data_IF_839888505322
#
_entry.id   IF_839888505322
#
_cell.length_a   1.000
_cell.length_b   1.000
_cell.length_c   1.000
_cell.angle_alpha   90.00
_cell.angle_beta   90.00
_cell.angle_gamma   90.00
#
_symmetry.space_group_name_H-M   'P 1'
#
loop_
_entity.id
_entity.type
_entity.pdbx_description
1 polymer ?
2 polymer ?
3 non-polymer ?
4 non-polymer ?
5 water ?
#
# COMPACT_ATOMS: atom_id res chain seq x y z
N UNK A 2 1.35 22.48 -2.42
CA UNK A 2 0.36 21.57 -1.77
C UNK A 2 1.06 20.58 -0.84
N UNK A 3 0.50 20.38 0.35
CA UNK A 3 1.10 19.47 1.31
C UNK A 3 0.98 18.02 0.83
N UNK A 4 2.06 17.27 1.03
CA UNK A 4 2.14 15.88 0.61
C UNK A 4 2.41 15.00 1.83
N UNK A 5 1.91 13.76 1.75
CA UNK A 5 2.10 12.76 2.79
C UNK A 5 2.51 11.44 2.16
N UNK A 6 3.61 10.87 2.63
CA UNK A 6 4.12 9.59 2.14
C UNK A 6 3.66 8.51 3.11
N UNK A 7 2.61 7.78 2.72
CA UNK A 7 2.05 6.72 3.54
C UNK A 7 2.56 5.37 3.07
N UNK A 8 2.79 4.46 4.02
CA UNK A 8 3.22 3.09 3.73
C UNK A 8 2.30 2.12 4.44
N UNK A 9 1.78 1.14 3.71
CA UNK A 9 0.87 0.14 4.26
C UNK A 9 1.66 -1.15 4.44
N UNK A 10 1.73 -1.67 5.68
CA UNK A 10 2.53 -2.84 6.01
C UNK A 10 1.69 -3.84 6.79
N UNK A 11 2.17 -5.08 6.82
CA UNK A 11 1.47 -6.15 7.49
C UNK A 11 1.67 -7.47 6.77
N UNK A 12 1.27 -8.55 7.45
CA UNK A 12 1.49 -9.90 6.93
C UNK A 12 0.73 -10.10 5.62
N UNK A 13 1.12 -11.14 4.89
CA UNK A 13 0.46 -11.43 3.64
C UNK A 13 -0.99 -11.78 3.85
N UNK A 14 -1.85 -11.25 2.97
CA UNK A 14 -3.25 -11.60 2.93
C UNK A 14 -4.15 -10.88 3.90
N UNK A 15 -3.64 -9.87 4.61
CA UNK A 15 -4.47 -9.19 5.59
C UNK A 15 -5.41 -8.17 4.96
N UNK A 16 -5.15 -7.78 3.72
CA UNK A 16 -5.98 -6.85 3.00
C UNK A 16 -5.35 -5.49 2.73
N UNK A 17 -4.02 -5.39 2.72
CA UNK A 17 -3.37 -4.11 2.48
C UNK A 17 -3.76 -3.53 1.13
N UNK A 18 -3.69 -4.35 0.09
CA UNK A 18 -4.03 -3.88 -1.25
C UNK A 18 -5.51 -3.58 -1.37
N UNK A 19 -6.36 -4.42 -0.80
CA UNK A 19 -7.80 -4.16 -0.87
C UNK A 19 -8.15 -2.83 -0.22
N UNK A 20 -7.50 -2.54 0.92
CA UNK A 20 -7.75 -1.27 1.59
C UNK A 20 -7.27 -0.10 0.74
N UNK A 21 -6.08 -0.23 0.16
CA UNK A 21 -5.52 0.86 -0.63
C UNK A 21 -6.38 1.13 -1.86
N UNK A 22 -6.79 0.07 -2.57
CA UNK A 22 -7.63 0.25 -3.75
C UNK A 22 -8.97 0.85 -3.38
N UNK A 23 -9.52 0.50 -2.22
CA UNK A 23 -10.79 1.11 -1.80
C UNK A 23 -10.63 2.60 -1.55
N UNK A 24 -9.49 3.01 -1.00
CA UNK A 24 -9.25 4.44 -0.81
C UNK A 24 -9.15 5.15 -2.15
N UNK A 25 -8.35 4.59 -3.07
CA UNK A 25 -8.09 5.24 -4.35
C UNK A 25 -9.36 5.34 -5.16
N UNK A 26 -10.15 4.28 -5.18
CA UNK A 26 -11.40 4.24 -5.92
C UNK A 26 -12.32 3.24 -5.25
N UNK A 27 -13.60 3.31 -5.58
CA UNK A 27 -14.57 2.39 -5.00
C UNK A 27 -14.51 1.09 -5.79
N UNK A 28 -13.84 0.10 -5.23
CA UNK A 28 -13.70 -1.19 -5.91
C UNK A 28 -13.12 -2.17 -4.92
N UNK A 29 -13.71 -3.36 -4.82
CA UNK A 29 -13.22 -4.39 -3.90
C UNK A 29 -12.74 -5.57 -4.74
N UNK A 30 -11.43 -5.82 -4.70
CA UNK A 30 -10.84 -6.98 -5.35
C UNK A 30 -11.02 -8.19 -4.45
N UNK A 31 -11.67 -9.24 -4.98
CA UNK A 31 -11.88 -10.48 -4.25
C UNK A 31 -11.12 -11.60 -4.98
N UNK A 32 -9.80 -11.53 -4.94
CA UNK A 32 -8.97 -12.49 -5.65
C UNK A 32 -7.59 -12.50 -5.02
N UNK A 33 -6.81 -13.53 -5.34
CA UNK A 33 -5.46 -13.72 -4.82
C UNK A 33 -4.47 -13.04 -5.77
N UNK A 34 -3.89 -11.93 -5.33
CA UNK A 34 -2.95 -11.18 -6.16
C UNK A 34 -1.88 -10.58 -5.27
N UNK A 35 -0.94 -11.39 -4.80
CA UNK A 35 0.05 -10.89 -3.83
C UNK A 35 0.88 -9.77 -4.43
N UNK A 36 1.18 -8.79 -3.59
CA UNK A 36 1.89 -7.59 -3.99
C UNK A 36 3.39 -7.80 -3.89
N UNK A 37 4.13 -7.25 -4.86
CA UNK A 37 5.57 -7.10 -4.73
C UNK A 37 5.84 -5.67 -4.27
N UNK A 38 5.45 -4.69 -5.08
CA UNK A 38 5.38 -3.32 -4.60
C UNK A 38 4.51 -2.51 -5.54
N UNK A 39 3.67 -1.65 -4.98
CA UNK A 39 2.79 -0.80 -5.76
C UNK A 39 2.71 0.56 -5.09
N UNK A 40 2.88 1.62 -5.87
CA UNK A 40 2.72 2.98 -5.35
C UNK A 40 1.57 3.67 -6.06
N UNK A 41 0.79 4.42 -5.27
CA UNK A 41 -0.40 5.11 -5.71
C UNK A 41 -0.30 6.57 -5.27
N UNK A 42 -0.93 7.44 -6.04
CA UNK A 42 -0.98 8.86 -5.71
C UNK A 42 -2.43 9.31 -5.80
N UNK A 43 -2.89 10.08 -4.80
CA UNK A 43 -4.25 10.57 -4.84
C UNK A 43 -4.34 11.90 -4.12
N UNK A 44 -5.01 12.86 -4.76
CA UNK A 44 -5.36 14.12 -4.12
C UNK A 44 -6.67 13.94 -3.35
N UNK A 45 -6.67 14.38 -2.09
CA UNK A 45 -7.84 14.22 -1.23
C UNK A 45 -8.06 15.52 -0.47
N UNK A 46 -9.24 15.63 0.15
CA UNK A 46 -9.56 16.71 1.07
C UNK A 46 -9.67 16.11 2.46
N UNK A 47 -8.87 16.63 3.39
CA UNK A 47 -8.86 16.19 4.78
C UNK A 47 -9.07 17.42 5.65
N UNK A 48 -10.15 17.42 6.43
CA UNK A 48 -10.46 18.55 7.30
C UNK A 48 -10.49 19.86 6.52
N UNK A 49 -11.13 19.83 5.35
CA UNK A 49 -11.29 21.00 4.51
C UNK A 49 -10.08 21.37 3.67
N UNK A 50 -8.95 20.72 3.86
CA UNK A 50 -7.70 21.07 3.21
C UNK A 50 -7.35 20.04 2.14
N UNK A 51 -6.92 20.52 0.98
CA UNK A 51 -6.51 19.62 -0.09
C UNK A 51 -5.09 19.14 0.15
N UNK A 52 -4.90 17.81 0.07
CA UNK A 52 -3.63 17.15 0.35
C UNK A 52 -3.36 16.15 -0.77
N UNK A 53 -2.09 15.84 -0.95
CA UNK A 53 -1.65 14.83 -1.91
C UNK A 53 -1.09 13.65 -1.12
N UNK A 54 -1.67 12.47 -1.32
CA UNK A 54 -1.20 11.26 -0.67
C UNK A 54 -0.39 10.44 -1.67
N UNK A 55 0.80 10.02 -1.26
CA UNK A 55 1.57 8.99 -1.95
C UNK A 55 1.53 7.76 -1.08
N UNK A 56 0.91 6.69 -1.58
CA UNK A 56 0.68 5.48 -0.80
C UNK A 56 1.52 4.36 -1.38
N UNK A 57 2.38 3.78 -0.56
CA UNK A 57 3.16 2.61 -0.93
C UNK A 57 2.51 1.37 -0.33
N UNK A 58 2.04 0.49 -1.20
CA UNK A 58 1.45 -0.80 -0.83
C UNK A 58 2.54 -1.86 -0.93
N UNK A 59 2.87 -2.48 0.21
CA UNK A 59 4.06 -3.32 0.30
C UNK A 59 3.71 -4.80 0.27
N UNK A 60 4.75 -5.61 0.13
CA UNK A 60 4.60 -7.06 0.08
C UNK A 60 4.51 -7.64 1.48
N UNK A 61 3.48 -8.46 1.71
CA UNK A 61 3.41 -9.22 2.95
C UNK A 61 4.23 -10.48 2.91
N UNK A 62 4.45 -11.05 1.73
CA UNK A 62 5.18 -12.31 1.64
C UNK A 62 6.66 -12.06 1.92
N UNK A 63 7.22 -12.86 2.83
CA UNK A 63 8.55 -12.56 3.35
C UNK A 63 9.65 -12.71 2.31
N UNK A 64 9.37 -13.39 1.18
CA UNK A 64 10.37 -13.50 0.12
C UNK A 64 10.83 -12.14 -0.39
N UNK A 65 9.99 -11.10 -0.25
CA UNK A 65 10.31 -9.77 -0.74
C UNK A 65 10.78 -8.83 0.37
N UNK A 66 11.15 -9.38 1.53
CA UNK A 66 11.44 -8.53 2.68
C UNK A 66 12.69 -7.68 2.51
N UNK A 67 13.55 -8.00 1.53
CA UNK A 67 14.75 -7.20 1.33
C UNK A 67 14.43 -5.74 1.00
N UNK A 68 13.21 -5.45 0.55
CA UNK A 68 12.81 -4.10 0.18
C UNK A 68 12.40 -3.25 1.38
N UNK A 69 12.31 -3.84 2.56
CA UNK A 69 11.69 -3.15 3.69
C UNK A 69 12.55 -2.02 4.22
N UNK A 70 13.85 -2.26 4.37
CA UNK A 70 14.72 -1.20 4.89
C UNK A 70 14.53 0.09 4.10
N UNK A 71 14.47 0.00 2.78
CA UNK A 71 14.40 1.22 1.98
C UNK A 71 13.06 1.94 2.18
N UNK A 72 11.94 1.20 2.15
CA UNK A 72 10.67 1.90 2.27
C UNK A 72 10.39 2.34 3.70
N UNK A 73 10.99 1.68 4.69
CA UNK A 73 10.87 2.17 6.06
C UNK A 73 11.66 3.45 6.28
N UNK A 74 12.81 3.60 5.61
CA UNK A 74 13.56 4.85 5.71
C UNK A 74 12.80 6.01 5.08
N UNK A 75 12.12 5.77 3.97
CA UNK A 75 11.48 6.82 3.19
C UNK A 75 10.07 7.18 3.68
N UNK A 76 9.36 6.23 4.27
CA UNK A 76 7.98 6.48 4.62
C UNK A 76 7.83 7.46 5.77
N UNK A 77 6.77 8.25 5.72
CA UNK A 77 6.50 9.24 6.76
C UNK A 77 5.51 8.76 7.80
N UNK A 78 4.61 7.85 7.43
CA UNK A 78 3.69 7.25 8.37
C UNK A 78 3.33 5.87 7.87
N UNK A 79 2.97 4.99 8.79
CA UNK A 79 2.77 3.58 8.48
C UNK A 79 1.42 3.12 8.96
N UNK A 80 0.66 2.52 8.05
CA UNK A 80 -0.61 1.88 8.36
C UNK A 80 -0.28 0.42 8.64
N UNK A 81 -0.38 0.01 9.89
CA UNK A 81 0.05 -1.33 10.33
C UNK A 81 -1.20 -2.21 10.40
N UNK A 82 -1.36 -3.08 9.41
CA UNK A 82 -2.60 -3.82 9.19
C UNK A 82 -2.43 -5.27 9.64
N UNK A 83 -3.41 -5.76 10.39
CA UNK A 83 -3.61 -7.19 10.63
C UNK A 83 -5.06 -7.52 10.27
N UNK A 84 -5.36 -8.81 10.18
CA UNK A 84 -6.73 -9.26 9.95
C UNK A 84 -7.29 -9.81 11.25
N UNK A 85 -8.55 -9.46 11.54
CA UNK A 85 -9.14 -9.81 12.83
C UNK A 85 -9.43 -11.30 12.98
N UNK A 86 -9.31 -12.07 11.89
CA UNK A 86 -9.45 -13.52 11.93
C UNK A 86 -8.11 -14.23 11.78
N UNK A 87 -7.00 -13.52 12.02
CA UNK A 87 -5.66 -14.05 11.82
C UNK A 87 -4.79 -13.59 12.99
N UNK A 88 -4.75 -14.40 14.05
CA UNK A 88 -3.97 -14.03 15.22
C UNK A 88 -2.49 -13.88 14.90
N UNK A 89 -1.96 -14.73 14.02
CA UNK A 89 -0.57 -14.59 13.61
C UNK A 89 -0.29 -13.22 13.02
N UNK A 90 -1.19 -12.68 12.19
CA UNK A 90 -0.94 -11.35 11.63
C UNK A 90 -0.96 -10.28 12.71
N UNK A 91 -1.74 -10.48 13.77
CA UNK A 91 -1.74 -9.56 14.90
C UNK A 91 -0.40 -9.62 15.64
N UNK A 92 0.12 -10.84 15.84
CA UNK A 92 1.42 -10.98 16.47
C UNK A 92 2.54 -10.38 15.63
N UNK A 93 2.41 -10.43 14.30
CA UNK A 93 3.41 -9.85 13.43
C UNK A 93 3.51 -8.34 13.55
N UNK A 94 2.45 -7.67 14.03
CA UNK A 94 2.46 -6.21 14.14
C UNK A 94 3.63 -5.76 14.98
N UNK A 95 3.87 -6.42 16.11
CA UNK A 95 4.93 -6.03 17.01
C UNK A 95 6.25 -5.88 16.25
N UNK A 96 6.58 -6.85 15.42
CA UNK A 96 7.89 -6.83 14.79
C UNK A 96 7.95 -5.84 13.64
N UNK A 97 6.85 -5.59 12.94
CA UNK A 97 6.84 -4.52 11.96
C UNK A 97 7.11 -3.17 12.64
N UNK A 98 6.39 -2.88 13.74
CA UNK A 98 6.61 -1.63 14.44
C UNK A 98 8.04 -1.52 14.95
N UNK A 99 8.56 -2.61 15.54
CA UNK A 99 9.93 -2.58 16.05
C UNK A 99 10.94 -2.35 14.92
N UNK A 100 10.71 -2.97 13.77
CA UNK A 100 11.65 -2.81 12.67
C UNK A 100 11.60 -1.39 12.12
N UNK A 101 10.40 -0.80 12.03
CA UNK A 101 10.29 0.58 11.57
C UNK A 101 11.08 1.50 12.49
N UNK A 102 10.90 1.34 13.80
CA UNK A 102 11.63 2.18 14.75
C UNK A 102 13.12 1.93 14.67
N UNK A 103 13.52 0.68 14.45
CA UNK A 103 14.94 0.35 14.30
C UNK A 103 15.52 1.04 13.08
N UNK A 104 14.83 0.94 11.94
CA UNK A 104 15.35 1.48 10.70
C UNK A 104 15.41 3.01 10.74
N UNK A 105 14.40 3.63 11.32
CA UNK A 105 14.33 5.08 11.41
C UNK A 105 15.02 5.63 12.65
N UNK A 106 15.52 4.75 13.52
CA UNK A 106 16.23 5.14 14.73
C UNK A 106 15.44 6.16 15.55
N UNK A 107 14.16 5.87 15.74
CA UNK A 107 13.29 6.79 16.45
C UNK A 107 12.13 6.02 17.09
N UNK A 108 11.77 6.41 18.31
CA UNK A 108 10.63 5.82 19.00
C UNK A 108 9.32 6.54 18.66
N UNK A 109 9.37 7.66 17.96
CA UNK A 109 8.19 8.44 17.59
C UNK A 109 8.09 8.43 16.07
N UNK A 110 7.37 7.45 15.54
CA UNK A 110 7.10 7.33 14.11
C UNK A 110 5.58 7.30 13.94
N UNK A 111 5.00 8.17 13.11
CA UNK A 111 3.53 8.13 12.93
C UNK A 111 3.07 6.78 12.43
N UNK A 112 2.10 6.20 13.14
CA UNK A 112 1.56 4.88 12.84
C UNK A 112 0.11 4.83 13.26
N UNK A 113 -0.65 3.99 12.57
CA UNK A 113 -2.02 3.66 12.94
C UNK A 113 -2.16 2.15 12.87
N UNK A 114 -2.75 1.56 13.90
CA UNK A 114 -3.04 0.14 13.93
C UNK A 114 -4.40 -0.11 13.30
N UNK A 115 -4.47 -1.04 12.35
CA UNK A 115 -5.68 -1.30 11.59
C UNK A 115 -6.02 -2.77 11.67
N UNK A 116 -7.20 -3.09 12.20
CA UNK A 116 -7.72 -4.43 12.19
C UNK A 116 -8.73 -4.58 11.07
N UNK A 117 -8.35 -5.27 10.01
CA UNK A 117 -9.15 -5.36 8.80
C UNK A 117 -9.98 -6.64 8.78
N UNK A 118 -10.93 -6.68 7.84
CA UNK A 118 -11.85 -7.80 7.65
C UNK A 118 -12.91 -7.86 8.75
N UNK A 119 -13.31 -6.70 9.28
CA UNK A 119 -14.28 -6.67 10.36
C UNK A 119 -15.69 -7.06 9.91
N UNK A 120 -15.90 -7.28 8.61
CA UNK A 120 -17.15 -7.83 8.12
C UNK A 120 -17.31 -9.31 8.45
N UNK A 121 -16.24 -9.97 8.85
CA UNK A 121 -16.29 -11.41 9.10
C UNK A 121 -16.89 -11.70 10.47
N UNK A 122 -17.80 -12.68 10.56
CA UNK A 122 -18.28 -13.09 11.89
C UNK A 122 -17.23 -13.87 12.67
N UNK A 123 -16.34 -14.59 11.98
CA UNK A 123 -15.29 -15.36 12.62
C UNK A 123 -14.14 -14.42 12.99
N UNK A 124 -14.01 -14.13 14.28
CA UNK A 124 -12.98 -13.25 14.80
C UNK A 124 -12.13 -14.02 15.80
N UNK A 125 -10.81 -13.77 15.76
CA UNK A 125 -9.90 -14.34 16.75
C UNK A 125 -9.16 -13.29 17.58
N UNK A 126 -9.19 -12.03 17.17
CA UNK A 126 -8.60 -10.93 17.93
C UNK A 126 -9.74 -10.03 18.37
N UNK A 127 -10.01 -9.99 19.67
CA UNK A 127 -11.03 -9.10 20.21
C UNK A 127 -10.66 -7.65 19.94
N UNK A 128 -11.67 -6.84 19.62
CA UNK A 128 -11.45 -5.40 19.47
C UNK A 128 -10.75 -4.84 20.69
N UNK A 129 -11.15 -5.27 21.90
CA UNK A 129 -10.58 -4.72 23.13
C UNK A 129 -9.10 -5.05 23.24
N UNK A 130 -8.69 -6.24 22.81
CA UNK A 130 -7.28 -6.57 22.91
C UNK A 130 -6.45 -5.70 21.96
N UNK A 131 -6.94 -5.47 20.76
CA UNK A 131 -6.19 -4.65 19.80
C UNK A 131 -6.19 -3.20 20.21
N UNK A 132 -7.32 -2.71 20.72
CA UNK A 132 -7.38 -1.35 21.25
C UNK A 132 -6.35 -1.16 22.36
N UNK A 133 -6.20 -2.15 23.23
CA UNK A 133 -5.26 -2.04 24.33
C UNK A 133 -3.82 -2.04 23.82
N UNK A 134 -3.52 -2.90 22.84
CA UNK A 134 -2.20 -2.87 22.24
C UNK A 134 -1.89 -1.47 21.71
N UNK A 135 -2.83 -0.88 20.98
CA UNK A 135 -2.61 0.45 20.42
C UNK A 135 -2.45 1.48 21.53
N UNK A 136 -3.25 1.35 22.59
CA UNK A 136 -3.14 2.26 23.72
C UNK A 136 -1.72 2.26 24.29
N UNK A 137 -1.11 1.09 24.43
CA UNK A 137 0.23 1.01 25.00
C UNK A 137 1.28 1.50 24.02
N UNK A 138 1.04 1.34 22.71
CA UNK A 138 1.91 1.93 21.71
C UNK A 138 1.79 3.45 21.67
N UNK A 139 0.64 3.98 22.08
CA UNK A 139 0.36 5.39 21.91
C UNK A 139 -0.08 5.77 20.52
N UNK A 140 -0.78 4.89 19.82
CA UNK A 140 -1.21 5.18 18.46
C UNK A 140 -2.70 4.86 18.31
N UNK A 141 -3.35 5.43 17.29
CA UNK A 141 -4.76 5.11 17.04
C UNK A 141 -4.97 3.68 16.58
N UNK A 142 -6.16 3.15 16.90
CA UNK A 142 -6.62 1.87 16.41
C UNK A 142 -7.95 2.04 15.68
N UNK A 143 -8.07 1.42 14.51
CA UNK A 143 -9.28 1.50 13.70
C UNK A 143 -9.55 0.12 13.13
N UNK A 144 -10.79 -0.35 13.23
CA UNK A 144 -11.21 -1.59 12.60
C UNK A 144 -11.87 -1.26 11.26
N UNK A 145 -11.46 -1.97 10.22
CA UNK A 145 -11.87 -1.67 8.86
C UNK A 145 -12.41 -2.91 8.15
N UNK A 146 -13.14 -2.65 7.06
CA UNK A 146 -13.48 -3.68 6.10
C UNK A 146 -13.28 -3.11 4.70
N UNK A 147 -12.28 -3.60 3.98
CA UNK A 147 -12.13 -3.25 2.59
C UNK A 147 -13.32 -3.74 1.77
N UNK A 148 -13.97 -4.83 2.20
CA UNK A 148 -15.09 -5.37 1.44
C UNK A 148 -16.29 -4.43 1.48
N UNK A 149 -16.61 -3.88 2.66
CA UNK A 149 -17.76 -3.01 2.82
C UNK A 149 -17.40 -1.53 2.81
N UNK A 150 -16.11 -1.18 2.78
CA UNK A 150 -15.59 0.18 2.86
C UNK A 150 -15.71 0.78 4.26
N UNK A 151 -16.08 -0.02 5.25
CA UNK A 151 -16.24 0.50 6.60
C UNK A 151 -14.91 1.02 7.14
N UNK A 152 -14.89 2.34 7.42
CA UNK A 152 -13.79 3.04 8.08
C UNK A 152 -12.50 3.03 7.28
N UNK A 153 -12.56 2.75 5.97
CA UNK A 153 -11.34 2.71 5.17
C UNK A 153 -10.73 4.11 5.06
N UNK A 154 -11.54 5.08 4.64
CA UNK A 154 -11.07 6.46 4.57
C UNK A 154 -10.59 6.93 5.95
N UNK A 155 -11.37 6.61 6.99
CA UNK A 155 -10.98 6.97 8.35
C UNK A 155 -9.58 6.50 8.69
N UNK A 156 -9.24 5.27 8.30
CA UNK A 156 -7.93 4.72 8.64
C UNK A 156 -6.82 5.57 8.01
N UNK A 157 -6.91 5.81 6.70
CA UNK A 157 -5.85 6.55 6.03
C UNK A 157 -5.82 8.00 6.51
N UNK A 158 -7.00 8.61 6.71
CA UNK A 158 -7.03 10.01 7.11
C UNK A 158 -6.51 10.19 8.53
N UNK A 159 -6.79 9.22 9.40
CA UNK A 159 -6.23 9.27 10.75
C UNK A 159 -4.71 9.22 10.72
N UNK A 160 -4.14 8.40 9.83
CA UNK A 160 -2.69 8.38 9.69
C UNK A 160 -2.17 9.72 9.22
N UNK A 161 -2.86 10.36 8.27
CA UNK A 161 -2.44 11.68 7.81
C UNK A 161 -2.45 12.66 8.97
N UNK A 162 -3.50 12.63 9.79
CA UNK A 162 -3.57 13.53 10.93
C UNK A 162 -2.44 13.27 11.93
N UNK A 163 -2.03 12.01 12.09
CA UNK A 163 -0.89 11.71 12.95
C UNK A 163 0.38 12.35 12.39
N UNK A 164 0.59 12.27 11.07
CA UNK A 164 1.76 12.89 10.47
C UNK A 164 1.67 14.41 10.60
N UNK A 165 0.48 14.96 10.35
CA UNK A 165 0.31 16.41 10.41
C UNK A 165 0.69 16.93 11.80
N UNK A 166 0.34 16.20 12.85
CA UNK A 166 0.68 16.64 14.20
C UNK A 166 2.16 16.42 14.49
N UNK A 167 2.70 15.28 14.07
CA UNK A 167 4.12 14.98 14.28
C UNK A 167 5.00 16.05 13.68
N UNK A 168 4.66 16.54 12.48
CA UNK A 168 5.45 17.59 11.85
C UNK A 168 5.47 18.87 12.69
N UNK A 169 4.37 19.18 13.38
CA UNK A 169 4.31 20.39 14.19
C UNK A 169 4.97 20.21 15.54
N UNK A 170 5.11 18.97 16.01
CA UNK A 170 5.84 18.70 17.24
C UNK A 170 7.30 19.14 17.12
N UNK A 171 7.86 19.10 15.91
CA UNK A 171 9.19 19.60 15.59
C UNK A 171 10.03 20.03 16.79
N UNK B 5 11.72 -13.40 -11.56
CA UNK B 5 11.04 -13.04 -12.80
C UNK B 5 10.12 -11.84 -12.59
N UNK B 6 10.71 -10.67 -12.32
CA UNK B 6 9.95 -9.47 -12.07
C UNK B 6 10.40 -8.35 -13.00
N UNK B 7 9.49 -7.41 -13.24
CA UNK B 7 9.76 -6.22 -14.04
C UNK B 7 9.27 -5.02 -13.25
N UNK B 8 10.14 -4.03 -13.06
CA UNK B 8 9.76 -2.77 -12.44
C UNK B 8 9.22 -1.85 -13.54
N UNK B 9 8.04 -1.28 -13.30
CA UNK B 9 7.36 -0.47 -14.30
C UNK B 9 6.99 0.86 -13.66
N UNK B 10 7.54 1.93 -14.20
CA UNK B 10 7.11 3.27 -13.80
C UNK B 10 5.84 3.64 -14.54
N UNK B 11 4.89 4.21 -13.81
CA UNK B 11 3.57 4.53 -14.32
C UNK B 11 3.34 6.03 -14.32
N UNK B 12 2.34 6.51 -15.04
CA UNK B 12 2.06 7.95 -15.05
C UNK B 12 1.76 8.49 -13.66
N UNK B 13 1.92 9.82 -13.53
CA UNK B 13 1.66 10.53 -12.28
C UNK B 13 2.49 9.98 -11.13
N UNK B 14 3.78 9.73 -11.42
CA UNK B 14 4.77 9.38 -10.39
C UNK B 14 4.37 8.13 -9.58
N UNK B 15 3.82 7.14 -10.27
CA UNK B 15 3.45 5.87 -9.67
C UNK B 15 4.34 4.77 -10.23
N UNK B 16 4.31 3.60 -9.60
CA UNK B 16 5.12 2.48 -10.06
C UNK B 16 4.52 1.18 -9.55
N UNK B 17 4.87 0.09 -10.25
CA UNK B 17 4.46 -1.25 -9.87
C UNK B 17 5.59 -2.20 -10.23
N UNK B 18 5.62 -3.33 -9.54
CA UNK B 18 6.50 -4.45 -9.88
C UNK B 18 5.60 -5.63 -10.19
N UNK B 19 5.75 -6.20 -11.38
CA UNK B 19 4.92 -7.30 -11.85
C UNK B 19 5.77 -8.55 -11.93
N UNK B 20 5.19 -9.68 -11.51
CA UNK B 20 5.82 -10.98 -11.66
C UNK B 20 5.37 -11.60 -12.97
N UNK B 21 6.33 -12.10 -13.75
CA UNK B 21 6.03 -12.65 -15.06
C UNK B 21 6.04 -14.19 -15.01
N UNK B 24 3.62 -17.28 -19.48
CA UNK B 24 4.10 -16.26 -20.38
C UNK B 24 2.97 -15.47 -21.03
N UNK B 25 2.77 -14.24 -20.57
CA UNK B 25 1.69 -13.37 -21.06
C UNK B 25 2.28 -12.04 -21.51
N UNK B 26 1.49 -11.29 -22.27
CA UNK B 26 1.95 -10.06 -22.88
C UNK B 26 2.00 -8.93 -21.87
N UNK B 27 2.58 -7.80 -22.28
CA UNK B 27 2.64 -6.62 -21.42
C UNK B 27 1.26 -6.09 -21.11
N UNK B 28 0.39 -6.02 -22.12
CA UNK B 28 -0.97 -5.53 -21.91
C UNK B 28 -1.67 -6.32 -20.81
N UNK B 29 -1.67 -7.65 -20.93
CA UNK B 29 -2.41 -8.48 -19.99
C UNK B 29 -1.91 -8.33 -18.57
N UNK B 30 -0.59 -8.23 -18.40
CA UNK B 30 0.00 -8.21 -17.06
C UNK B 30 0.02 -6.82 -16.43
N UNK B 31 -0.18 -5.76 -17.23
CA UNK B 31 -0.28 -4.41 -16.70
C UNK B 31 -1.70 -3.86 -16.71
N UNK B 32 -2.65 -4.58 -17.31
CA UNK B 32 -4.04 -4.13 -17.34
C UNK B 32 -4.54 -3.74 -15.95
N UNK B 33 -4.33 -4.60 -14.97
CA UNK B 33 -4.91 -4.35 -13.65
C UNK B 33 -4.27 -3.14 -13.00
N UNK B 34 -2.93 -3.06 -13.04
CA UNK B 34 -2.24 -1.92 -12.43
C UNK B 34 -2.73 -0.61 -13.03
N UNK B 35 -2.98 -0.58 -14.34
CA UNK B 35 -3.48 0.66 -14.93
C UNK B 35 -4.92 0.92 -14.51
N UNK B 36 -5.75 -0.12 -14.46
CA UNK B 36 -7.18 0.09 -14.19
C UNK B 36 -7.43 0.62 -12.80
N UNK B 37 -6.73 0.10 -11.79
CA UNK B 37 -6.96 0.57 -10.43
C UNK B 37 -6.47 1.98 -10.22
N UNK B 38 -5.61 2.48 -11.11
CA UNK B 38 -5.15 3.86 -11.06
C UNK B 38 -5.94 4.77 -11.99
N UNK B 39 -7.03 4.27 -12.57
CA UNK B 39 -7.86 5.08 -13.45
C UNK B 39 -7.26 5.34 -14.82
N UNK B 40 -6.46 4.42 -15.33
CA UNK B 40 -5.77 4.60 -16.59
C UNK B 40 -6.23 3.55 -17.59
N UNK B 41 -6.56 4.00 -18.80
CA UNK B 41 -6.95 3.11 -19.89
C UNK B 41 -5.71 2.74 -20.70
N UNK B 42 -5.36 1.46 -20.83
CA UNK B 42 -4.19 1.10 -21.64
C UNK B 42 -4.25 1.66 -23.05
N UNK B 43 -5.44 1.78 -23.64
CA UNK B 43 -5.57 2.32 -24.99
C UNK B 43 -5.19 3.80 -25.06
N UNK B 44 -5.01 4.46 -23.91
CA UNK B 44 -4.58 5.85 -23.87
C UNK B 44 -3.12 5.99 -23.49
N UNK B 45 -2.39 4.88 -23.39
CA UNK B 45 -1.01 4.89 -22.93
C UNK B 45 -0.14 4.07 -23.87
N UNK B 46 1.16 4.35 -23.82
CA UNK B 46 2.18 3.57 -24.49
C UNK B 46 3.19 3.08 -23.46
N UNK B 47 3.77 1.91 -23.71
CA UNK B 47 4.76 1.31 -22.82
C UNK B 47 6.12 1.35 -23.50
N UNK B 48 7.14 1.74 -22.76
CA UNK B 48 8.48 1.91 -23.28
C UNK B 48 9.47 1.12 -22.45
N UNK B 49 10.54 0.68 -23.12
CA UNK B 49 11.70 0.10 -22.45
C UNK B 49 12.74 1.20 -22.23
N UNK B 50 13.30 1.25 -21.03
CA UNK B 50 14.28 2.28 -20.70
C UNK B 50 15.66 1.85 -21.13
N UNK B 51 16.38 2.75 -21.81
CA UNK B 51 17.71 2.47 -22.34
C UNK B 51 17.62 1.38 -23.40
N UNK B 58 14.52 5.88 -24.26
CA UNK B 58 13.23 5.20 -24.36
C UNK B 58 12.96 4.68 -25.76
N UNK B 59 12.44 3.46 -25.85
CA UNK B 59 12.02 2.85 -27.10
C UNK B 59 10.65 2.24 -26.88
N UNK B 60 9.68 2.64 -27.70
CA UNK B 60 8.31 2.15 -27.51
C UNK B 60 8.25 0.66 -27.82
N UNK B 61 7.51 -0.06 -26.98
CA UNK B 61 7.27 -1.49 -27.13
C UNK B 61 5.81 -1.72 -27.51
N UNK B 62 5.57 -2.78 -28.28
CA UNK B 62 4.21 -3.13 -28.64
C UNK B 62 3.50 -3.72 -27.42
N UNK B 63 2.27 -3.28 -27.18
CA UNK B 63 1.53 -3.75 -26.01
C UNK B 63 1.39 -5.27 -26.00
N UNK B 64 1.37 -5.90 -27.18
CA UNK B 64 1.27 -7.35 -27.25
C UNK B 64 2.61 -8.04 -27.09
N UNK B 65 3.66 -7.31 -26.73
CA UNK B 65 4.97 -7.92 -26.53
C UNK B 65 4.92 -8.91 -25.39
N UNK B 66 5.66 -10.00 -25.53
CA UNK B 66 5.74 -11.00 -24.47
C UNK B 66 6.46 -10.40 -23.27
N UNK B 67 5.78 -10.37 -22.12
CA UNK B 67 6.42 -9.84 -20.91
C UNK B 67 7.63 -10.65 -20.51
N UNK B 68 7.62 -11.96 -20.76
CA UNK B 68 8.78 -12.79 -20.44
C UNK B 68 10.03 -12.30 -21.15
N UNK B 69 9.87 -11.73 -22.35
CA UNK B 69 11.01 -11.23 -23.12
C UNK B 69 11.61 -9.96 -22.54
N UNK B 70 11.03 -9.39 -21.48
CA UNK B 70 11.52 -8.16 -20.88
C UNK B 70 11.94 -8.34 -19.43
N UNK B 71 12.02 -9.58 -18.95
CA UNK B 71 12.42 -9.82 -17.58
C UNK B 71 13.80 -9.23 -17.33
N UNK B 72 13.94 -8.49 -16.23
CA UNK B 72 15.20 -7.89 -15.85
C UNK B 72 15.35 -6.44 -16.23
N UNK B 73 14.55 -5.94 -17.18
CA UNK B 73 14.62 -4.56 -17.63
C UNK B 73 13.56 -3.73 -16.92
N UNK B 74 13.71 -2.41 -17.03
CA UNK B 74 12.78 -1.45 -16.45
C UNK B 74 11.94 -0.82 -17.55
N UNK B 75 10.64 -0.77 -17.35
CA UNK B 75 9.70 -0.22 -18.31
C UNK B 75 9.08 1.06 -17.77
N UNK B 76 8.46 1.81 -18.68
CA UNK B 76 7.80 3.05 -18.33
C UNK B 76 6.53 3.19 -19.16
N UNK B 77 5.41 3.45 -18.50
CA UNK B 77 4.14 3.72 -19.14
C UNK B 77 3.87 5.21 -19.04
N UNK B 78 3.60 5.84 -20.18
CA UNK B 78 3.35 7.27 -20.26
C UNK B 78 2.05 7.52 -21.01
N UNK B 79 1.36 8.60 -20.61
CA UNK B 79 0.19 9.04 -21.38
C UNK B 79 0.60 9.29 -22.83
N UNK B 80 -0.28 8.93 -23.75
CA UNK B 80 -0.08 9.25 -25.17
C UNK B 80 -0.86 10.52 -25.52
#
# INVERSE_FOLDING_TARGET
GMTEYKLVVVGAGGVGKSALTIQLIQNHFVDEYDPTIEDSYRKQVVIDGETCLLDILDTAGQEEYSAMRDQYMRTGEGFLCVFAINNTKSFEDIHHYREQIKRVKDSEDVPMVLVGNKCDLPSRTVDTKQAQDLARSYGIPFIETSAKTRQRVEDAFYTLVREIRQYRLKKISKEEKT
SKTSNTIRVFLPNKQRTVVNVRNGMSLHDCLMKALKVRGLQPECCAVFRLLHEHKGKKARLDWNTDAASLIGEELQVDFL
#
